data_IF_984354783813
#
_entry.id   IF_984354783813
#
_cell.length_a   1.000
_cell.length_b   1.000
_cell.length_c   1.000
_cell.angle_alpha   90.00
_cell.angle_beta   90.00
_cell.angle_gamma   90.00
#
_symmetry.space_group_name_H-M   'P 1'
#
loop_
_entity.id
_entity.type
_entity.pdbx_description
1 polymer ?
#
# COMPACT_ATOMS: atom_id res chain seq x y z
N UNK A 1 3.61 -17.38 -10.25
CA UNK A 1 2.50 -17.19 -9.02
C UNK A 1 0.59 -17.38 -9.12
N UNK A 2 0.22 -18.69 -8.74
CA UNK A 2 -0.91 -18.50 -9.06
C UNK A 2 -2.07 -17.77 -8.17
N UNK A 3 -2.74 -16.44 -8.48
CA UNK A 3 -3.56 -15.83 -8.19
C UNK A 3 -4.64 -15.98 -8.50
N UNK A 4 -5.70 -16.58 -7.37
CA UNK A 4 -6.92 -17.05 -7.52
C UNK A 4 -7.28 -17.71 -8.43
N UNK A 5 -6.22 -18.91 -9.00
CA UNK A 5 -6.17 -19.59 -10.11
C UNK A 5 -5.85 -19.34 -11.20
N UNK A 6 -5.66 -17.95 -11.17
CA UNK A 6 -4.80 -17.48 -12.75
C UNK A 6 -3.23 -17.54 -12.51
N UNK A 7 -2.38 -18.28 -13.34
CA UNK A 7 -1.06 -18.18 -13.62
C UNK A 7 -0.66 -16.70 -13.82
N UNK A 8 -0.59 -15.61 -12.88
CA UNK A 8 0.25 -14.44 -13.26
C UNK A 8 1.16 -14.54 -12.83
N UNK A 9 2.46 -13.90 -13.93
CA UNK A 9 4.09 -13.87 -13.85
C UNK A 9 4.17 -12.24 -12.48
N UNK A 10 5.20 -12.84 -11.50
CA UNK A 10 5.27 -11.92 -10.12
C UNK A 10 5.50 -10.20 -11.11
N UNK A 11 6.35 -9.98 -12.18
CA UNK A 11 6.60 -8.81 -12.70
C UNK A 11 4.97 -7.91 -13.16
N UNK A 12 3.96 -8.74 -13.11
CA UNK A 12 2.60 -8.03 -13.65
C UNK A 12 1.85 -7.96 -12.26
N UNK A 13 1.89 -8.45 -11.15
CA UNK A 13 1.25 -8.08 -10.01
C UNK A 13 2.34 -6.75 -9.32
N UNK A 14 3.48 -6.58 -9.68
CA UNK A 14 4.39 -6.03 -8.64
C UNK A 14 4.35 -3.91 -9.94
N UNK A 15 4.11 -4.21 -11.51
CA UNK A 15 3.48 -3.62 -12.17
C UNK A 15 2.16 -2.70 -11.69
N UNK A 16 1.47 -3.48 -10.98
CA UNK A 16 -0.25 -3.35 -11.14
C UNK A 16 -0.23 -2.34 -9.44
N UNK A 17 0.39 -2.85 -8.84
CA UNK A 17 1.15 -2.38 -7.55
C UNK A 17 1.25 -0.72 -7.89
N UNK A 18 2.43 -0.74 -8.23
CA UNK A 18 3.10 0.75 -8.98
C UNK A 18 2.11 1.48 -9.71
N UNK A 19 1.17 0.81 -10.34
CA UNK A 19 0.38 1.96 -11.03
C UNK A 19 -0.84 2.13 -10.33
N UNK A 20 -1.54 1.41 -9.40
CA UNK A 20 -2.63 1.53 -8.54
C UNK A 20 -2.34 2.37 -7.14
N UNK A 21 -1.18 2.03 -6.46
CA UNK A 21 -0.82 2.82 -5.52
C UNK A 21 -0.69 3.98 -5.14
N UNK A 22 -0.58 4.75 -6.41
CA UNK A 22 -0.87 6.52 -6.72
C UNK A 22 -1.87 6.74 -6.38
N UNK A 23 -3.16 5.83 -6.92
CA UNK A 23 -4.61 6.46 -7.23
C UNK A 23 -5.05 6.12 -5.36
N UNK A 24 -4.69 5.20 -4.76
CA UNK A 24 -5.00 5.34 -3.12
C UNK A 24 -4.64 6.15 -2.93
N UNK A 25 -3.03 6.84 -2.71
CA UNK A 25 -2.56 7.70 -2.20
C UNK A 25 -2.89 8.90 -1.91
N UNK A 26 -3.66 9.38 -3.19
CA UNK A 26 -4.38 10.35 -3.77
C UNK A 26 -5.52 10.47 -2.96
N UNK A 27 -6.30 9.11 -2.88
CA UNK A 27 -7.77 9.09 -2.64
C UNK A 27 -7.78 9.06 -0.82
N UNK A 28 -6.78 8.66 -0.32
CA UNK A 28 -6.37 8.84 0.98
C UNK A 28 -5.99 9.71 1.48
N UNK A 29 -4.89 10.81 0.87
CA UNK A 29 -4.80 12.00 1.32
C UNK A 29 -5.45 13.22 1.20
N UNK A 30 -6.93 13.10 0.07
CA UNK A 30 -7.99 13.87 0.35
C UNK A 30 -9.22 14.07 1.65
N UNK A 31 -9.03 12.41 2.03
CA UNK A 31 -10.09 12.15 2.81
C UNK A 31 -9.35 12.17 4.03
N UNK A 32 -7.76 12.06 4.11
CA UNK A 32 -7.13 12.65 5.24
C UNK A 32 -7.61 13.79 6.19
N UNK A 33 -8.28 13.33 7.39
CA UNK A 33 -8.50 14.34 8.55
C UNK A 33 -7.62 14.78 8.81
N UNK A 34 -7.80 16.31 9.59
CA UNK A 34 -6.55 16.97 10.29
C UNK A 34 -6.15 16.44 11.94
N UNK A 35 -5.13 16.64 11.98
CA UNK A 35 -4.55 15.64 13.18
C UNK A 35 -4.71 16.78 14.20
N UNK A 36 -5.69 15.82 15.13
CA UNK A 36 -6.10 16.66 16.55
C UNK A 36 -5.39 16.87 17.31
N UNK A 37 -5.76 17.72 18.67
CA UNK A 37 -4.76 17.94 19.92
C UNK A 37 -4.36 16.53 20.33
N UNK A 38 -5.09 15.28 20.28
CA UNK A 38 -4.60 14.12 21.13
C UNK A 38 -4.10 13.04 19.67
N UNK A 39 -2.74 12.64 19.44
CA UNK A 39 -2.33 11.76 19.16
C UNK A 39 -2.05 10.58 19.10
N UNK A 40 -2.02 9.48 18.30
CA UNK A 40 -1.42 8.02 18.88
C UNK A 40 -0.70 7.83 18.31
N UNK A 41 0.39 7.19 18.45
CA UNK A 41 1.46 5.94 17.61
C UNK A 41 1.70 5.00 17.89
N UNK A 42 1.46 4.34 17.16
CA UNK A 42 1.98 2.65 16.70
C UNK A 42 3.31 2.43 16.01
N UNK A 43 4.22 1.84 16.70
CA UNK A 43 5.23 1.08 15.89
C UNK A 43 5.37 -0.31 15.25
N UNK A 44 5.36 -0.38 14.68
CA UNK A 44 5.93 -1.78 13.47
C UNK A 44 7.13 -1.40 12.83
N UNK A 45 7.49 -3.07 13.60
CA UNK A 45 9.10 -3.18 12.60
C UNK A 45 8.83 -3.95 11.22
N UNK A 46 9.50 -3.69 10.13
CA UNK A 46 9.70 -4.00 8.81
C UNK A 46 10.92 -4.44 8.53
N UNK A 47 11.13 -5.55 8.49
CA UNK A 47 12.71 -6.11 7.81
C UNK A 47 12.51 -5.58 5.81
N UNK A 48 13.53 -4.55 6.02
CA UNK A 48 13.47 -4.26 4.58
C UNK A 48 14.82 -4.73 3.50
N UNK A 49 14.52 -6.17 2.97
CA UNK A 49 15.82 -6.47 2.29
C UNK A 49 16.73 -6.77 3.64
N UNK A 50 17.17 -7.61 4.23
CA UNK A 50 18.25 -8.58 4.53
C UNK A 50 18.78 -7.84 5.40
#
# INVERSE_FOLDING_TARGET
>A
MAERGIEVDHATISRWVHRRVPLIVKGYRRSKPAVGRRWRMDETYIKIKG
#
